data_IF_400256555219
#
_entry.id   IF_400256555219
#
_cell.length_a   1.000
_cell.length_b   1.000
_cell.length_c   1.000
_cell.angle_alpha   90.00
_cell.angle_beta   90.00
_cell.angle_gamma   90.00
#
_symmetry.space_group_name_H-M   'P 1'
#
loop_
_entity.id
_entity.type
_entity.pdbx_description
1 polymer ?
#
# COMPACT_ATOMS: atom_id res chain seq x y z
N UNK A 1 0.91 5.80 22.67
CA UNK A 1 1.50 6.20 21.44
C UNK A 1 0.48 6.88 20.92
N UNK A 2 -0.03 7.68 21.48
CA UNK A 2 -1.57 8.38 21.18
C UNK A 2 -1.95 8.83 19.69
N UNK A 3 -2.63 8.17 19.31
CA UNK A 3 -3.89 8.83 18.37
C UNK A 3 -2.93 9.59 16.75
N UNK A 4 -2.69 8.34 15.96
CA UNK A 4 -3.00 8.98 14.34
C UNK A 4 -4.20 8.23 14.19
N UNK A 5 -5.05 7.91 14.61
CA UNK A 5 -6.41 7.46 14.34
C UNK A 5 -7.70 8.90 14.35
N UNK A 6 -8.15 9.04 13.59
CA UNK A 6 -8.96 10.30 13.57
C UNK A 6 -10.59 9.42 12.94
N UNK A 7 -11.85 9.77 13.87
CA UNK A 7 -12.98 9.30 13.71
C UNK A 7 -14.08 9.91 12.82
N UNK A 8 -13.98 10.11 11.67
CA UNK A 8 -15.57 10.62 10.77
C UNK A 8 -17.11 9.91 11.16
N UNK A 9 -17.48 10.38 10.99
CA UNK A 9 -18.81 9.71 10.70
C UNK A 9 -18.99 8.97 9.04
N UNK A 10 -19.86 8.59 8.71
CA UNK A 10 -20.19 7.74 7.45
C UNK A 10 -20.41 9.09 6.44
N UNK A 11 -21.63 9.71 6.82
CA UNK A 11 -21.98 10.81 5.65
C UNK A 11 -20.26 12.15 5.16
N UNK A 12 -20.19 12.38 6.65
CA UNK A 12 -18.45 12.78 6.08
C UNK A 12 -17.49 12.36 5.76
N UNK A 13 -17.53 10.96 5.75
CA UNK A 13 -15.99 10.01 4.67
C UNK A 13 -16.64 9.71 3.73
N UNK A 14 -18.27 9.57 3.41
CA UNK A 14 -18.42 8.94 2.07
C UNK A 14 -18.01 10.72 0.92
N UNK A 15 -18.84 11.98 1.56
CA UNK A 15 -18.50 13.20 1.25
C UNK A 15 -17.22 13.07 0.58
N UNK A 16 -15.83 13.04 1.54
CA UNK A 16 -14.68 13.43 1.56
C UNK A 16 -14.37 12.43 0.35
N UNK A 17 -14.53 10.86 0.23
CA UNK A 17 -13.57 10.15 -0.32
C UNK A 17 -14.03 9.24 -1.37
N UNK A 18 -15.51 8.83 -0.92
CA UNK A 18 -16.20 8.36 -2.39
C UNK A 18 -17.27 9.08 -3.16
N UNK A 19 -17.34 9.99 -3.19
CA UNK A 19 -17.56 10.95 -4.17
C UNK A 19 -17.06 11.83 -5.16
N UNK A 20 -16.05 11.40 -5.85
CA UNK A 20 -15.12 12.21 -6.82
C UNK A 20 -16.07 12.63 -8.02
N UNK A 21 -15.60 13.91 -8.16
CA UNK A 21 -16.61 14.46 -9.53
C UNK A 21 -16.54 14.03 -10.80
N UNK A 22 -16.63 12.84 -10.96
CA UNK A 22 -15.65 11.97 -12.40
C UNK A 22 -16.97 10.62 -12.26
N UNK A 23 -17.79 10.32 -10.87
CA UNK A 23 -17.87 9.09 -10.63
C UNK A 23 -19.71 9.34 -10.37
N UNK A 24 -20.82 8.93 -11.29
CA UNK A 24 -21.93 8.69 -10.85
C UNK A 24 -22.25 7.94 -10.47
N UNK A 25 -22.76 7.57 -8.91
CA UNK A 25 -23.21 6.36 -8.15
C UNK A 25 -24.93 6.12 -8.48
N UNK A 26 -25.29 5.68 -8.51
CA UNK A 26 -26.80 5.38 -9.01
C UNK A 26 -27.10 4.06 -7.20
N UNK A 27 -28.01 4.52 -6.78
CA UNK A 27 -28.47 3.82 -5.60
C UNK A 27 -28.82 2.83 -6.27
N UNK A 28 -28.37 1.39 -5.57
CA UNK A 28 -28.86 0.04 -5.73
C UNK A 28 -30.14 -0.24 -4.61
N UNK A 29 -31.33 -0.69 -4.65
CA UNK A 29 -32.07 -1.62 -3.72
C UNK A 29 -31.48 -2.55 -3.48
N UNK A 30 -31.39 -2.44 -2.27
CA UNK A 30 -30.54 -4.06 -1.29
C UNK A 30 -31.85 -4.26 -0.90
N UNK A 31 -31.83 -6.13 -0.92
CA UNK A 31 -32.36 -6.65 0.16
C UNK A 31 -32.12 -6.94 1.40
N UNK A 32 -33.05 -6.46 2.29
CA UNK A 32 -32.78 -6.85 3.73
C UNK A 32 -32.39 -7.93 4.52
N UNK A 33 -32.16 -9.59 3.41
CA UNK A 33 -31.46 -10.40 4.18
C UNK A 33 -30.43 -10.60 3.53
N UNK A 34 -29.73 -10.24 3.05
CA UNK A 34 -28.29 -10.39 2.55
C UNK A 34 -27.03 -10.93 2.80
N UNK A 35 -26.84 -10.55 4.29
CA UNK A 35 -26.47 -10.98 5.75
C UNK A 35 -27.11 -11.81 6.31
N UNK A 36 -28.49 -11.98 5.96
CA UNK A 36 -29.14 -12.98 7.39
C UNK A 36 -28.11 -14.56 8.22
N UNK A 37 -27.31 -15.13 7.05
CA UNK A 37 -26.30 -15.86 7.05
C UNK A 37 -25.50 -15.60 8.16
N UNK A 38 -25.05 -14.50 8.50
CA UNK A 38 -24.18 -14.18 9.46
C UNK A 38 -24.67 -13.00 10.79
N UNK A 39 -26.77 -13.95 10.54
CA UNK A 39 -26.81 -13.17 12.07
C UNK A 39 -26.60 -13.26 14.26
N UNK A 40 -26.02 -14.79 13.74
CA UNK A 40 -24.98 -14.87 14.77
C UNK A 40 -23.43 -15.49 14.93
N UNK A 41 -23.06 -14.09 14.66
CA UNK A 41 -21.65 -14.34 14.10
C UNK A 41 -20.44 -14.33 15.76
N UNK A 42 -21.09 -14.08 17.07
CA UNK A 42 -20.65 -14.26 17.99
C UNK A 42 -20.37 -15.86 18.53
N UNK A 43 -20.23 -16.98 17.36
CA UNK A 43 -19.72 -17.78 17.87
C UNK A 43 -18.77 -18.61 16.57
N UNK A 44 -18.92 -18.10 15.64
CA UNK A 44 -18.38 -18.42 14.24
C UNK A 44 -16.64 -17.97 14.13
N UNK A 45 -15.99 -19.17 13.61
CA UNK A 45 -14.61 -18.67 13.28
C UNK A 45 -14.25 -17.63 12.22
N UNK A 46 -13.16 -16.99 12.40
CA UNK A 46 -12.59 -15.93 11.42
C UNK A 46 -13.23 -15.97 10.02
N UNK A 47 -12.64 -17.60 9.41
CA UNK A 47 -12.63 -18.05 8.29
C UNK A 47 -14.18 -18.74 8.01
N UNK A 48 -14.98 -18.67 8.76
CA UNK A 48 -16.38 -19.21 8.51
C UNK A 48 -16.94 -17.77 8.62
N UNK A 49 -16.74 -16.55 8.98
CA UNK A 49 -17.33 -15.22 8.45
C UNK A 49 -16.47 -14.56 7.37
N UNK A 50 -15.20 -14.58 6.97
CA UNK A 50 -14.75 -14.13 5.64
C UNK A 50 -15.46 -15.25 4.57
N UNK A 51 -15.67 -16.33 4.94
CA UNK A 51 -16.23 -17.13 3.34
C UNK A 51 -17.20 -16.96 3.55
N UNK A 52 -18.65 -16.79 4.25
CA UNK A 52 -19.83 -16.55 4.51
C UNK A 52 -20.19 -14.89 3.55
N UNK A 53 -19.34 -14.05 4.21
CA UNK A 53 -19.13 -12.56 3.77
C UNK A 53 -19.08 -12.85 2.26
N UNK A 54 -17.28 -13.25 1.77
CA UNK A 54 -17.32 -13.01 0.42
C UNK A 54 -18.17 -13.54 -0.19
N UNK A 55 -19.16 -15.02 -0.07
CA UNK A 55 -20.10 -15.65 -0.51
C UNK A 55 -21.24 -14.64 -0.70
N UNK A 56 -21.68 -13.79 0.52
CA UNK A 56 -22.83 -12.58 0.04
C UNK A 56 -22.68 -11.60 -1.10
N UNK A 57 -20.84 -10.95 -0.93
CA UNK A 57 -21.07 -9.98 -1.83
C UNK A 57 -20.67 -10.77 -3.30
N UNK A 58 -20.21 -11.74 -3.49
CA UNK A 58 -20.60 -12.55 -4.79
C UNK A 58 -21.85 -12.86 -4.94
N UNK A 59 -22.55 -13.40 -4.50
CA UNK A 59 -23.89 -13.58 -5.16
C UNK A 59 -25.05 -12.85 -5.26
N UNK A 60 -24.66 -11.60 -4.95
CA UNK A 60 -25.49 -9.99 -4.71
C UNK A 60 -24.55 -9.59 -5.48
N UNK A 61 -23.56 -9.58 -6.12
CA UNK A 61 -22.90 -8.72 -7.07
C UNK A 61 -23.31 -7.39 -6.56
N UNK A 62 -22.40 -7.06 -5.29
CA UNK A 62 -22.30 -5.86 -4.53
C UNK A 62 -20.59 -5.27 -5.10
N UNK A 63 -19.91 -5.74 -5.71
CA UNK A 63 -18.61 -5.01 -6.52
C UNK A 63 -19.00 -4.85 -7.56
N UNK A 64 -19.33 -4.41 -8.71
CA UNK A 64 -19.39 -4.11 -9.83
C UNK A 64 -18.12 -3.58 -10.61
N UNK A 65 -18.08 -4.68 -11.88
CA UNK A 65 -16.67 -4.55 -12.68
C UNK A 65 -15.35 -5.07 -11.64
N UNK A 66 -15.43 -5.36 -10.27
CA UNK A 66 -14.68 -5.84 -9.24
C UNK A 66 -15.15 -7.75 -8.64
N UNK A 67 -13.84 -7.86 -8.16
CA UNK A 67 -14.36 -9.29 -7.58
C UNK A 67 -13.87 -8.87 -5.84
N UNK A 68 -14.51 -9.32 -5.09
CA UNK A 68 -14.13 -10.20 -3.47
C UNK A 68 -13.71 -11.11 -3.49
N UNK A 69 -12.55 -11.44 -3.26
CA UNK A 69 -11.85 -12.97 -3.19
C UNK A 69 -11.14 -12.83 -2.10
N UNK A 70 -10.74 -14.11 -1.73
CA UNK A 70 -9.74 -14.20 -0.79
C UNK A 70 -7.98 -14.16 -1.44
N UNK A 71 -7.27 -13.76 -0.13
CA UNK A 71 -6.31 -13.41 -0.67
C UNK A 71 -4.70 -14.90 0.34
N UNK A 72 -4.11 -15.27 -0.94
CA UNK A 72 -3.24 -16.14 -0.31
C UNK A 72 -2.12 -15.29 0.03
N UNK A 73 -1.14 -15.17 1.49
CA UNK A 73 -0.61 -14.04 1.91
C UNK A 73 0.60 -14.97 1.83
N UNK A 74 1.43 -15.21 1.16
CA UNK A 74 2.74 -15.90 1.43
C UNK A 74 3.83 -14.48 1.77
N UNK A 75 3.69 -14.72 3.11
CA UNK A 75 3.82 -14.09 3.81
C UNK A 75 5.66 -13.66 3.69
N UNK A 76 5.59 -11.92 4.17
CA UNK A 76 7.05 -11.65 4.47
C UNK A 76 7.44 -12.66 5.77
N UNK A 77 8.69 -12.43 5.53
CA UNK A 77 9.50 -13.42 6.56
C UNK A 77 9.63 -13.09 7.89
N UNK A 78 8.96 -12.06 7.93
CA UNK A 78 9.05 -11.53 9.59
C UNK A 78 8.04 -12.07 10.56
N UNK A 79 6.90 -12.80 9.95
CA UNK A 79 6.23 -12.97 11.41
C UNK A 79 5.74 -14.41 10.77
N UNK A 80 5.64 -15.49 11.74
CA UNK A 80 5.79 -16.96 11.54
C UNK A 80 4.14 -17.71 12.24
N UNK A 81 3.29 -16.44 12.59
CA UNK A 81 1.81 -16.66 13.11
C UNK A 81 1.39 -16.29 12.36
N UNK A 82 1.11 -15.29 11.41
CA UNK A 82 0.89 -14.48 10.45
C UNK A 82 0.62 -15.13 9.12
N UNK A 83 0.75 -16.70 9.05
CA UNK A 83 0.51 -17.60 8.00
C UNK A 83 -0.64 -18.45 7.97
N UNK A 84 -1.65 -17.74 8.43
CA UNK A 84 -3.50 -18.80 9.12
C UNK A 84 -4.20 -17.67 8.61
N UNK A 85 -3.93 -16.34 8.34
CA UNK A 85 -5.26 -15.60 8.52
C UNK A 85 -5.98 -15.27 6.92
N UNK A 86 -6.89 -15.42 7.07
CA UNK A 86 -8.10 -15.06 5.77
C UNK A 86 -7.46 -14.04 5.47
N UNK A 87 -6.80 -13.50 4.95
CA UNK A 87 -7.30 -12.47 4.25
C UNK A 87 -7.87 -12.79 3.09
N UNK A 88 -8.67 -11.31 2.44
CA UNK A 88 -9.62 -10.75 1.49
C UNK A 88 -9.11 -9.41 0.78
N UNK A 89 -9.29 -9.37 -0.81
CA UNK A 89 -9.40 -7.73 -1.06
C UNK A 89 -10.22 -8.03 -2.54
N UNK A 90 -10.56 -6.83 -3.02
CA UNK A 90 -11.32 -6.32 -3.88
C UNK A 90 -10.44 -6.55 -4.62
N UNK A 91 -10.24 -7.47 -6.11
CA UNK A 91 -9.36 -7.19 -7.11
C UNK A 91 -10.28 -6.72 -8.46
N UNK A 92 -9.59 -6.36 -9.57
CA UNK A 92 -10.34 -6.25 -10.87
C UNK A 92 -10.77 -7.95 -11.25
N UNK A 93 -11.54 -7.54 -12.31
CA UNK A 93 -12.58 -9.01 -12.33
C UNK A 93 -11.07 -9.62 -13.58
N UNK A 94 -10.68 -9.14 -14.17
CA UNK A 94 -9.75 -9.38 -15.25
C UNK A 94 -8.12 -9.59 -14.26
N UNK A 95 -7.99 -9.23 -13.00
CA UNK A 95 -6.90 -9.71 -12.36
C UNK A 95 -6.71 -11.43 -11.53
N UNK A 96 -7.93 -11.55 -11.85
CA UNK A 96 -8.75 -12.84 -11.00
C UNK A 96 -8.07 -13.67 -11.93
N UNK A 97 -7.20 -15.00 -11.62
CA UNK A 97 -6.82 -16.17 -12.35
C UNK A 97 -8.08 -16.90 -13.06
N UNK A 98 -8.26 -17.73 -13.73
CA UNK A 98 -9.41 -18.60 -13.91
C UNK A 98 -9.31 -20.02 -12.95
N UNK A 99 -8.01 -20.17 -12.59
CA UNK A 99 -7.27 -21.13 -11.57
C UNK A 99 -6.58 -20.72 -10.50
N UNK A 100 -6.31 -21.29 -9.27
CA UNK A 100 -6.18 -20.63 -8.31
C UNK A 100 -6.16 -18.96 -7.61
N UNK A 101 -5.45 -18.67 -6.73
CA UNK A 101 -5.76 -17.34 -6.33
C UNK A 101 -5.42 -16.23 -6.44
N UNK A 102 -6.28 -14.81 -7.09
CA UNK A 102 -5.19 -13.88 -7.55
C UNK A 102 -4.37 -13.32 -6.73
N UNK A 103 -2.99 -12.60 -7.92
CA UNK A 103 -1.76 -12.01 -6.41
C UNK A 103 -1.97 -11.28 -5.77
N UNK A 104 -1.88 -11.31 -4.67
CA UNK A 104 -1.92 -10.51 -3.23
C UNK A 104 -1.29 -8.97 -3.44
N UNK A 105 -0.83 -8.80 -4.26
CA UNK A 105 0.02 -7.40 -4.52
C UNK A 105 -0.97 -6.72 -5.65
N UNK A 106 -1.98 -7.29 -6.56
CA UNK A 106 -2.95 -6.94 -7.05
C UNK A 106 -4.24 -6.08 -6.76
N UNK A 107 -4.08 -6.12 -5.44
CA UNK A 107 -5.87 -6.02 -4.84
C UNK A 107 -5.86 -4.32 -4.54
N UNK A 108 -7.23 -3.82 -5.01
CA UNK A 108 -7.33 -2.95 -4.87
C UNK A 108 -7.89 -2.02 -3.55
N UNK A 109 -8.49 -3.12 -2.80
CA UNK A 109 -8.39 -2.66 -1.23
C UNK A 109 -8.79 -3.91 -0.57
N UNK A 110 -8.08 -3.93 0.25
CA UNK A 110 -7.86 -4.64 1.49
C UNK A 110 -8.74 -5.22 2.38
N UNK A 111 -9.56 -6.48 2.80
CA UNK A 111 -10.33 -6.40 3.94
C UNK A 111 -9.93 -7.68 5.03
N UNK A 112 -9.60 -7.47 6.30
CA UNK A 112 -9.26 -7.90 7.23
C UNK A 112 -10.49 -8.24 8.08
N UNK A 113 -10.22 -9.33 8.36
CA UNK A 113 -11.49 -10.26 9.05
C UNK A 113 -11.03 -10.45 10.39
N UNK A 114 -12.02 -10.58 11.57
CA UNK A 114 -11.51 -11.14 12.94
C UNK A 114 -13.37 -11.36 13.66
N UNK A 115 -13.00 -12.82 14.35
CA UNK A 115 -13.82 -12.68 15.28
C UNK A 115 -14.36 -11.77 16.10
N UNK A 116 -15.67 -12.18 16.86
CA UNK A 116 -16.09 -10.38 17.48
C UNK A 116 -15.49 -11.37 19.14
N UNK A 117 -14.97 -10.30 19.66
CA UNK A 117 -14.44 -10.56 21.33
C UNK A 117 -15.04 -9.29 21.70
N UNK A 118 -15.58 -8.66 22.68
CA UNK A 118 -15.46 -7.51 23.34
C UNK A 118 -14.62 -6.72 23.02
N UNK A 119 -14.60 -5.68 23.08
CA UNK A 119 -13.10 -5.06 23.37
C UNK A 119 -11.71 -5.04 22.05
N UNK A 120 -12.66 -5.84 20.97
CA UNK A 120 -11.19 -6.02 20.18
C UNK A 120 -11.17 -5.40 19.03
N UNK A 121 -11.85 -4.24 18.70
CA UNK A 121 -11.78 -3.48 17.70
C UNK A 121 -10.72 -2.35 18.29
N UNK A 122 -10.01 -2.05 17.58
CA UNK A 122 -8.29 -1.29 17.92
C UNK A 122 -8.86 0.25 17.58
N UNK A 123 -9.81 0.43 17.50
CA UNK A 123 -10.21 1.99 17.05
C UNK A 123 -11.42 2.72 18.10
N UNK A 124 -11.53 1.85 19.04
CA UNK A 124 -12.36 1.97 20.00
C UNK A 124 -11.99 2.28 21.54
N UNK A 125 -12.66 3.06 22.33
CA UNK A 125 -12.12 3.41 23.73
C UNK A 125 -12.09 1.73 24.43
N UNK A 126 -11.32 1.67 25.08
CA UNK A 126 -10.86 0.55 25.67
C UNK A 126 -10.35 0.47 26.72
N UNK A 127 -10.66 0.52 27.95
CA UNK A 127 -9.99 0.18 29.57
C UNK A 127 -9.18 -0.94 29.81
N UNK A 128 -9.25 -1.97 28.50
CA UNK A 128 -8.52 -2.87 28.75
C UNK A 128 -6.65 -2.81 28.98
N UNK A 129 -6.32 -2.85 29.75
CA UNK A 129 -4.33 -3.39 28.96
C UNK A 129 -4.68 -4.44 27.83
N UNK A 130 -3.66 -3.95 27.37
CA UNK A 130 -3.18 -4.67 25.90
C UNK A 130 -2.18 -5.79 26.63
N UNK A 131 -1.35 -6.07 27.27
CA UNK A 131 -0.25 -6.91 27.60
C UNK A 131 -0.84 -7.74 28.70
N UNK A 132 -1.80 -7.77 29.71
CA UNK A 132 -2.01 -8.46 31.19
C UNK A 132 -3.64 -9.03 30.65
N UNK A 133 -4.18 -8.64 30.03
CA UNK A 133 -5.86 -9.36 29.46
C UNK A 133 -5.39 -10.02 28.54
N UNK A 134 -6.56 -11.14 27.82
CA UNK A 134 -6.59 -11.87 26.77
C UNK A 134 -7.37 -10.71 25.82
N UNK A 135 -8.34 -10.45 25.85
CA UNK A 135 -8.67 -9.49 24.72
C UNK A 135 -7.52 -8.13 24.66
N UNK A 136 -7.04 -7.65 25.66
CA UNK A 136 -5.92 -6.71 25.25
C UNK A 136 -4.97 -7.43 24.37
N UNK A 137 -4.26 -8.63 24.57
CA UNK A 137 -3.79 -9.38 23.84
C UNK A 137 -4.13 -9.42 22.22
N UNK A 138 -5.00 -9.94 22.12
CA UNK A 138 -6.14 -10.19 21.02
C UNK A 138 -6.14 -8.65 20.22
N UNK A 139 -7.03 -8.12 20.56
CA UNK A 139 -6.83 -6.38 20.22
C UNK A 139 -5.20 -5.86 20.05
N UNK A 140 -4.37 -6.04 20.51
CA UNK A 140 -2.79 -5.92 20.26
C UNK A 140 -2.24 -6.35 18.65
N UNK A 141 -2.97 -7.99 18.83
CA UNK A 141 -2.76 -8.77 17.66
C UNK A 141 -3.58 -8.41 16.55
N UNK A 142 -4.68 -8.39 16.49
CA UNK A 142 -5.42 -7.63 15.20
C UNK A 142 -4.53 -6.04 14.79
N UNK A 143 -4.68 -5.36 15.64
CA UNK A 143 -3.76 -4.13 15.86
C UNK A 143 -2.89 -4.18 14.94
N UNK A 144 -1.62 -4.97 15.25
CA UNK A 144 -0.33 -5.19 14.49
C UNK A 144 -0.63 -5.96 13.17
N UNK A 145 -1.69 -6.72 12.94
CA UNK A 145 -1.82 -7.61 11.69
C UNK A 145 -2.33 -6.30 10.89
N UNK A 146 -3.27 -4.95 11.28
CA UNK A 146 -3.34 -4.58 10.15
C UNK A 146 -2.71 -3.22 9.90
N UNK A 147 -1.65 -3.15 10.94
CA UNK A 147 -0.40 -2.13 10.53
C UNK A 147 0.65 -2.85 9.48
N UNK A 148 0.92 -4.06 9.60
CA UNK A 148 1.79 -4.79 9.14
C UNK A 148 1.39 -5.06 7.18
N UNK A 149 -0.33 -5.44 7.35
CA UNK A 149 -0.60 -5.36 6.16
C UNK A 149 -0.44 -3.88 5.25
N UNK A 150 -1.20 -2.66 6.17
CA UNK A 150 -1.14 -1.63 5.61
C UNK A 150 0.87 -1.14 4.61
N UNK A 151 1.65 -1.28 5.63
CA UNK A 151 3.32 -1.31 5.49
C UNK A 151 3.54 -2.17 4.44
N UNK A 152 3.06 -3.42 4.16
CA UNK A 152 3.22 -4.06 3.01
C UNK A 152 2.85 -3.56 2.09
N UNK A 153 1.15 -3.33 1.58
CA UNK A 153 0.63 -2.91 0.52
C UNK A 153 1.56 -1.14 0.08
N UNK A 154 1.74 -0.31 1.33
CA UNK A 154 2.33 1.13 0.76
C UNK A 154 3.82 0.36 -0.06
N UNK A 155 4.61 -0.23 0.51
CA UNK A 155 5.67 -0.89 -0.28
C UNK A 155 6.43 -1.53 -1.42
N UNK A 156 4.68 -2.29 -1.83
CA UNK A 156 4.49 -3.34 -2.64
C UNK A 156 3.24 -2.34 -4.18
N UNK A 157 2.76 -1.19 -3.75
CA UNK A 157 1.72 -0.91 -4.50
C UNK A 157 2.18 0.82 -4.96
N UNK A 158 2.73 1.14 -4.32
CA UNK A 158 3.03 2.50 -4.73
C UNK A 158 2.02 3.28 -4.26
N UNK A 159 1.80 4.05 -3.28
CA UNK A 159 0.50 4.38 -2.86
C UNK A 159 0.49 5.28 -2.38
N UNK A 160 -0.25 6.93 -2.57
CA UNK A 160 -0.46 7.79 -1.56
C UNK A 160 -1.34 7.46 -0.36
N UNK A 161 -2.43 6.90 -0.69
CA UNK A 161 -3.03 6.33 0.25
C UNK A 161 -3.57 5.17 0.29
N UNK A 162 -4.28 4.54 1.05
CA UNK A 162 -5.07 3.48 0.99
C UNK A 162 -6.46 2.81 1.57
N UNK A 163 -6.95 2.08 1.34
CA UNK A 163 -8.54 1.74 1.86
C UNK A 163 -8.08 0.40 2.49
N UNK A 164 -9.03 0.25 3.63
CA UNK A 164 -9.11 -0.88 3.78
C UNK A 164 -10.22 -1.14 4.71
N UNK A 165 -11.14 -2.18 4.90
CA UNK A 165 -12.10 -2.66 5.25
C UNK A 165 -11.76 -3.55 6.62
N UNK A 166 -12.52 -3.01 7.74
CA UNK A 166 -12.33 -4.35 8.88
C UNK A 166 -13.51 -4.52 9.12
N UNK A 167 -13.63 -6.06 9.38
CA UNK A 167 -15.25 -6.86 9.34
C UNK A 167 -14.32 -7.25 10.82
N UNK A 168 -14.84 -7.08 11.92
CA UNK A 168 -15.18 -7.97 13.40
C UNK A 168 -16.35 -8.38 13.31
N UNK A 169 -16.97 -9.39 13.24
CA UNK A 169 -17.95 -10.42 13.97
C UNK A 169 -19.46 -9.71 12.58
N UNK A 170 -20.11 -9.33 13.07
CA UNK A 170 -21.25 -8.35 12.35
C UNK A 170 -20.79 -7.32 12.28
N UNK A 171 -20.12 -6.62 12.70
CA UNK A 171 -19.70 -4.83 12.31
C UNK A 171 -18.36 -4.99 11.64
N UNK A 172 -18.42 -3.89 10.14
CA UNK A 172 -17.73 -3.47 10.13
C UNK A 172 -17.06 -1.59 9.98
N UNK A 173 -15.86 -1.56 9.65
CA UNK A 173 -15.46 -0.16 9.83
C UNK A 173 -14.66 -0.04 8.64
N UNK A 174 -14.92 1.59 7.91
CA UNK A 174 -13.78 1.53 6.78
C UNK A 174 -12.64 2.87 7.50
N UNK A 175 -10.99 1.79 6.81
CA UNK A 175 -10.15 2.87 7.09
C UNK A 175 -9.41 3.07 5.91
N UNK A 176 -9.14 4.50 6.11
CA UNK A 176 -8.51 4.92 5.20
C UNK A 176 -7.16 5.48 5.67
N UNK A 177 -5.72 4.94 5.12
CA UNK A 177 -4.37 4.97 5.93
C UNK A 177 -3.69 6.08 4.61
N UNK A 178 -2.81 7.03 5.46
CA UNK A 178 -2.32 7.76 4.26
C UNK A 178 -0.78 7.80 4.95
N UNK A 179 0.49 8.28 4.72
CA UNK A 179 1.82 8.53 5.86
C UNK A 179 1.66 9.32 6.97
N UNK A 180 0.25 9.74 6.60
CA UNK A 180 0.62 10.91 7.99
C UNK A 180 -0.22 9.84 9.84
N UNK A 181 -1.05 9.01 8.86
CA UNK A 181 -2.33 8.05 9.73
C UNK A 181 -3.11 7.37 9.54
N UNK A 182 -4.60 7.10 10.11
CA UNK A 182 -5.24 6.15 9.80
C UNK A 182 -6.67 7.03 9.88
N UNK A 183 -7.40 7.52 9.09
CA UNK A 183 -8.84 8.32 9.15
C UNK A 183 -10.01 6.72 9.34
N UNK A 184 -11.21 6.86 10.26
CA UNK A 184 -12.06 5.47 9.96
C UNK A 184 -13.26 6.02 10.36
N UNK A 185 -13.50 5.07 10.05
CA UNK A 185 -15.82 5.08 10.54
C UNK A 185 -15.94 5.07 11.61
N UNK A 186 -16.91 5.11 12.09
CA UNK A 186 -17.73 4.32 13.44
C UNK A 186 -17.95 2.75 13.12
N UNK A 187 -17.62 1.76 14.01
CA UNK A 187 -18.27 0.59 13.79
C UNK A 187 -19.39 0.37 13.49
N UNK A 188 -20.02 -0.18 12.26
CA UNK A 188 -21.54 -0.30 12.35
C UNK A 188 -21.74 -1.88 11.87
N UNK A 189 -22.96 -2.21 12.55
CA UNK A 189 -23.18 -3.50 12.48
C UNK A 189 -24.21 -3.46 10.82
N UNK A 190 -23.37 -4.48 10.17
CA UNK A 190 -24.11 -4.59 8.45
C UNK A 190 -24.85 -5.80 8.23
N UNK A 191 -25.50 -6.40 9.55
CA UNK A 191 -26.76 -7.43 9.48
C UNK A 191 -27.60 -6.25 9.62
N UNK A 192 -27.57 -5.79 10.45
CA UNK A 192 -28.98 -4.62 10.59
C UNK A 192 -29.08 -3.26 9.83
N UNK A 193 -27.46 -2.79 9.28
CA UNK A 193 -27.86 -1.80 8.26
C UNK A 193 -27.02 -1.94 7.09
N UNK A 194 -27.29 -3.10 6.38
CA UNK A 194 -27.18 -3.92 5.17
C UNK A 194 -26.96 -2.43 3.84
N UNK A 195 -27.92 -1.79 3.72
CA UNK A 195 -27.88 -0.71 2.94
C UNK A 195 -26.31 -0.31 3.10
N UNK A 196 -25.92 0.40 4.08
CA UNK A 196 -24.25 1.33 4.12
C UNK A 196 -23.62 0.49 3.56
N UNK A 197 -23.18 -0.73 3.93
CA UNK A 197 -21.96 -1.65 3.85
C UNK A 197 -22.21 -2.13 2.23
N UNK A 198 -23.43 -2.06 1.65
CA UNK A 198 -23.63 -2.55 -0.04
C UNK A 198 -23.55 -1.20 -0.46
N UNK A 199 -23.65 0.07 -0.14
CA UNK A 199 -23.00 1.45 -0.81
C UNK A 199 -21.48 1.11 -0.92
N UNK A 200 -21.05 1.11 0.63
CA UNK A 200 -19.38 1.41 0.78
C UNK A 200 -19.16 0.40 -0.67
N UNK A 201 -19.50 -1.11 -0.99
CA UNK A 201 -18.70 -1.53 -1.85
C UNK A 201 -18.84 -1.74 -3.08
N UNK A 202 -19.91 -1.14 -3.33
CA UNK A 202 -20.19 -0.42 -4.97
C UNK A 202 -19.85 0.60 -4.87
N UNK A 203 -19.41 1.55 -4.14
CA UNK A 203 -18.26 2.73 -4.58
C UNK A 203 -17.05 2.07 -4.56
N UNK A 204 -16.62 1.75 -3.60
CA UNK A 204 -14.68 0.86 -3.42
C UNK A 204 -14.74 0.18 -4.74
N UNK A 205 -15.81 -0.32 -5.48
CA UNK A 205 -15.57 -1.35 -6.77
C UNK A 205 -15.79 -0.22 -7.93
N UNK A 206 -15.80 0.85 -8.06
CA UNK A 206 -16.07 1.76 -9.18
C UNK A 206 -14.46 2.81 -8.90
N UNK A 207 -14.35 3.13 -8.14
CA UNK A 207 -13.55 4.21 -7.93
C UNK A 207 -12.11 3.58 -8.57
N UNK A 208 -11.73 4.36 -9.55
CA UNK A 208 -10.65 4.23 -10.11
C UNK A 208 -9.00 4.34 -9.43
N UNK A 209 -7.97 3.64 -9.85
CA UNK A 209 -7.33 3.31 -9.25
C UNK A 209 -6.26 5.06 -8.48
N UNK A 210 -6.56 6.18 -8.90
CA UNK A 210 -5.87 7.60 -8.51
C UNK A 210 -6.97 7.43 -7.43
N UNK A 211 -8.28 7.70 -7.49
CA UNK A 211 -9.07 7.62 -6.28
C UNK A 211 -9.29 6.54 -5.01
N UNK A 212 -8.58 5.58 -5.47
CA UNK A 212 -7.95 4.33 -4.70
C UNK A 212 -6.77 4.47 -3.96
N UNK A 213 -6.16 5.92 -4.19
CA UNK A 213 -5.02 6.14 -3.43
C UNK A 213 -3.55 5.43 -4.51
N UNK A 214 -3.47 4.54 -5.47
CA UNK A 214 -2.13 4.57 -6.40
C UNK A 214 -1.88 5.69 -7.01
N UNK A 215 0.19 5.60 -7.27
CA UNK A 215 0.22 6.59 -7.49
C UNK A 215 0.25 6.51 -9.25
N UNK A 216 0.00 7.69 -9.50
CA UNK A 216 -0.43 7.83 -11.35
C UNK A 216 1.14 7.82 -11.51
N UNK A 217 2.30 8.09 -10.92
CA UNK A 217 4.00 8.00 -11.63
C UNK A 217 4.39 6.58 -11.52
N UNK A 218 3.55 5.87 -10.84
CA UNK A 218 4.10 4.44 -10.78
C UNK A 218 3.07 3.44 -11.81
N UNK A 219 3.91 2.64 -12.69
CA UNK A 219 2.88 1.50 -13.76
C UNK A 219 3.01 0.30 -13.14
N UNK A 220 2.37 -0.62 -13.04
CA UNK A 220 2.48 -2.08 -12.72
C UNK A 220 2.93 -2.40 -13.34
N UNK A 221 3.57 -3.15 -13.61
CA UNK A 221 4.78 -4.26 -15.01
C UNK A 221 3.97 -5.84 -15.03
N UNK A 222 3.39 -6.41 -16.19
CA UNK A 222 2.93 -7.53 -16.28
C UNK A 222 3.52 -8.48 -17.17
N UNK A 223 3.74 -9.80 -16.90
CA UNK A 223 4.81 -10.88 -17.71
C UNK A 223 4.65 -10.28 -18.87
N UNK A 224 3.71 -9.85 -19.49
CA UNK A 224 3.91 -9.35 -20.81
C UNK A 224 4.34 -7.94 -21.53
N UNK A 225 4.55 -7.36 -20.71
CA UNK A 225 5.32 -6.00 -20.58
C UNK A 225 6.66 -6.43 -21.49
N UNK A 226 7.08 -5.48 -22.35
CA UNK A 226 8.48 -5.03 -22.97
C UNK A 226 9.53 -5.12 -21.07
N UNK A 227 9.25 -3.96 -21.04
CA UNK A 227 10.41 -3.34 -19.43
C UNK A 227 10.00 -4.65 -18.67
N UNK A 228 9.00 -5.56 -18.18
CA UNK A 228 9.25 -6.60 -17.56
C UNK A 228 10.53 -7.82 -18.22
N UNK A 229 10.30 -7.49 -18.97
CA UNK A 229 11.34 -8.87 -19.73
C UNK A 229 12.46 -7.83 -20.04
N UNK A 230 12.77 -6.70 -20.00
CA UNK A 230 13.70 -6.13 -19.99
C UNK A 230 14.82 -6.07 -18.54
N UNK A 231 13.45 -6.03 -17.59
CA UNK A 231 14.39 -6.58 -16.20
C UNK A 231 14.90 -7.38 -16.47
N UNK A 232 14.36 -8.67 -16.69
CA UNK A 232 14.66 -10.02 -17.05
C UNK A 232 15.88 -10.33 -17.13
N UNK A 233 16.21 -9.70 -18.51
CA UNK A 233 17.33 -9.83 -19.02
C UNK A 233 18.79 -8.98 -18.79
N UNK A 234 18.26 -7.91 -17.81
CA UNK A 234 19.27 -7.22 -17.12
C UNK A 234 19.89 -7.89 -15.98
N UNK A 235 19.12 -9.13 -15.75
CA UNK A 235 19.85 -10.08 -14.41
C UNK A 235 20.59 -11.03 -15.24
N UNK A 236 20.73 -10.88 -16.16
CA UNK A 236 21.92 -12.14 -17.20
C UNK A 236 23.37 -11.95 -16.61
N UNK A 237 23.93 -12.83 -16.17
CA UNK A 237 25.90 -12.71 -15.65
C UNK A 237 26.28 -11.78 -16.61
N UNK A 238 27.15 -10.88 -16.65
CA UNK A 238 28.01 -10.37 -17.58
C UNK A 238 29.70 -10.54 -17.32
N UNK A 239 29.92 -11.06 -17.89
CA UNK A 239 31.83 -10.53 -17.33
C UNK A 239 32.57 -9.86 -17.79
N UNK A 240 31.73 -8.81 -17.97
CA UNK A 240 32.46 -7.37 -17.81
C UNK A 240 32.21 -6.71 -16.20
N UNK A 241 31.45 -7.34 -15.57
CA UNK A 241 30.96 -7.17 -14.09
C UNK A 241 32.12 -7.50 -13.17
N UNK A 242 32.83 -6.02 -12.60
CA UNK A 242 33.70 -5.88 -12.01
C UNK A 242 33.68 -6.48 -10.23
N UNK A 243 34.65 -7.26 -9.78
CA UNK A 243 34.50 -7.69 -8.67
C UNK A 243 34.55 -6.67 -7.37
N UNK A 244 34.54 -6.67 -6.31
CA UNK A 244 33.58 -5.43 -5.29
C UNK A 244 34.99 -5.72 -4.37
N UNK A 245 35.91 -7.05 -3.92
CA UNK A 245 36.84 -7.48 -3.14
C UNK A 245 37.90 -5.99 -3.23
N UNK A 246 37.90 -5.38 -1.86
CA UNK A 246 38.99 -4.33 -1.85
C UNK A 246 40.99 -4.73 -2.45
N UNK A 247 41.34 -4.12 -3.18
CA UNK A 247 42.47 -4.43 -3.80
C UNK A 247 42.93 -3.31 -4.52
N UNK A 248 44.11 -3.04 -4.91
CA UNK A 248 44.93 -2.27 -5.52
C UNK A 248 44.25 -1.84 -7.29
N UNK A 249 44.22 -0.99 -7.76
CA UNK A 249 43.11 -0.79 -8.90
C UNK A 249 44.08 -0.06 -9.76
N UNK A 250 44.85 0.09 -11.11
CA UNK A 250 45.60 0.16 -11.81
C UNK A 250 44.74 1.54 -12.47
N UNK A 251 45.48 2.06 -13.17
CA UNK A 251 44.86 3.33 -13.79
C UNK A 251 44.47 3.11 -15.18
N UNK A 252 42.94 2.70 -15.49
CA UNK A 252 42.49 2.41 -16.47
C UNK A 252 41.56 0.82 -16.57
N UNK A 253 42.22 0.46 -15.53
CA UNK A 253 41.94 -1.44 -15.16
C UNK A 253 39.91 -1.09 -15.41
N UNK A 254 39.30 -0.56 -14.62
CA UNK A 254 38.02 0.26 -14.60
C UNK A 254 37.53 1.17 -15.61
N UNK A 255 37.03 1.03 -16.89
CA UNK A 255 36.63 1.97 -17.60
C UNK A 255 35.06 2.41 -16.78
N UNK A 256 34.49 3.55 -17.86
CA UNK A 256 33.41 4.30 -16.98
C UNK A 256 32.46 3.19 -17.44
N UNK A 257 31.54 3.89 -16.91
CA UNK A 257 29.95 2.58 -17.38
C UNK A 257 29.68 1.01 -16.40
N UNK A 258 30.70 0.96 -15.43
CA UNK A 258 31.41 -0.34 -15.33
C UNK A 258 29.91 -0.64 -13.93
N UNK A 259 29.62 -1.95 -14.05
CA UNK A 259 28.78 -2.41 -12.93
C UNK A 259 29.41 -2.99 -12.16
N UNK A 260 28.97 -3.35 -10.88
CA UNK A 260 29.56 -3.76 -10.21
C UNK A 260 29.24 -5.50 -9.73
N UNK A 261 29.54 -6.32 -9.69
CA UNK A 261 28.68 -7.92 -9.38
C UNK A 261 27.95 -8.03 -8.43
N UNK A 262 27.71 -7.05 -7.49
CA UNK A 262 26.74 -7.05 -6.31
C UNK A 262 25.88 -6.34 -6.69
N UNK A 263 25.74 -5.47 -7.75
CA UNK A 263 24.75 -4.57 -7.52
C UNK A 263 23.89 -5.25 -8.76
N UNK A 264 24.40 -6.10 -9.78
CA UNK A 264 23.27 -7.32 -10.95
C UNK A 264 22.97 -8.29 -9.76
N UNK A 265 23.50 -8.66 -8.84
CA UNK A 265 22.99 -9.61 -7.91
C UNK A 265 21.87 -9.33 -7.46
N UNK A 266 21.47 -7.73 -6.37
CA UNK A 266 20.79 -7.32 -6.02
C UNK A 266 19.47 -6.78 -6.21
N UNK A 267 20.12 -6.52 -7.76
CA UNK A 267 19.06 -6.20 -9.05
C UNK A 267 18.27 -7.44 -9.32
N UNK A 268 18.97 -8.20 -9.83
CA UNK A 268 18.47 -10.00 -9.87
C UNK A 268 17.55 -10.04 -8.47
N UNK A 269 18.13 -10.13 -7.14
CA UNK A 269 17.65 -10.35 -6.20
C UNK A 269 15.88 -9.31 -5.94
N UNK A 270 16.17 -8.60 -6.35
CA UNK A 270 14.83 -7.48 -6.52
C UNK A 270 13.51 -8.06 -7.04
N UNK A 271 13.98 -8.76 -8.27
CA UNK A 271 12.99 -9.60 -8.90
C UNK A 271 12.10 -11.03 -8.09
N UNK A 272 12.54 -11.05 -7.28
CA UNK A 272 12.01 -12.37 -6.03
C UNK A 272 10.75 -12.80 -6.71
N UNK A 273 10.02 -13.67 -6.91
CA UNK A 273 9.27 -14.40 -6.94
C UNK A 273 8.37 -14.00 -5.61
N UNK A 274 6.87 -13.43 -5.91
CA UNK A 274 5.64 -12.99 -6.11
C UNK A 274 6.10 -11.59 -5.53
N UNK A 275 6.81 -10.66 -5.84
CA UNK A 275 6.91 -8.98 -5.48
C UNK A 275 6.65 -8.42 -7.17
N UNK A 276 5.70 -7.16 -6.86
CA UNK A 276 5.42 -6.85 -8.13
C UNK A 276 6.67 -6.05 -8.46
N UNK A 277 6.42 -6.08 -10.14
CA UNK A 277 7.79 -4.95 -10.95
C UNK A 277 7.10 -3.74 -11.27
N UNK A 278 7.71 -2.72 -10.92
CA UNK A 278 7.20 -1.16 -11.41
C UNK A 278 7.90 -0.67 -12.19
N UNK A 279 7.60 0.45 -13.31
CA UNK A 279 8.22 1.38 -13.63
C UNK A 279 7.58 2.62 -13.06
N UNK A 280 8.60 3.49 -12.26
CA UNK A 280 8.71 4.62 -12.32
C UNK A 280 8.91 5.69 -12.73
N UNK A 281 8.36 6.95 -12.33
CA UNK A 281 8.39 8.22 -13.68
C UNK A 281 9.01 8.89 -12.15
N UNK A 282 10.22 9.62 -12.84
CA UNK A 282 10.80 10.88 -11.72
C UNK A 282 10.89 12.10 -12.95
N UNK A 283 9.82 12.95 -12.37
CA UNK A 283 9.81 14.67 -12.86
C UNK A 283 11.07 14.76 -12.76
N UNK A 284 12.01 15.29 -13.51
CA UNK A 284 13.36 16.87 -12.98
C UNK A 284 13.41 17.91 -14.54
N UNK A 285 12.73 18.63 -13.35
CA UNK A 285 12.75 20.25 -14.25
C UNK A 285 11.50 19.68 -15.28
N UNK A 286 11.76 19.81 -16.44
CA UNK A 286 11.15 19.45 -18.19
C UNK A 286 11.30 18.45 -18.45
N UNK A 287 12.17 17.38 -18.17
CA UNK A 287 12.65 15.98 -18.25
C UNK A 287 12.10 15.39 -17.53
N UNK A 288 11.08 14.18 -18.13
CA UNK A 288 10.76 13.06 -17.46
C UNK A 288 11.92 11.89 -17.46
N UNK A 289 11.99 11.42 -17.06
CA UNK A 289 12.77 9.90 -16.48
C UNK A 289 12.06 8.58 -15.91
N UNK A 290 12.20 7.21 -16.80
CA UNK A 290 11.88 6.24 -16.46
C UNK A 290 12.93 5.50 -15.58
N UNK A 291 12.24 5.06 -14.56
CA UNK A 291 13.03 3.21 -13.85
C UNK A 291 12.37 2.53 -13.54
N UNK A 292 12.88 0.90 -13.64
CA UNK A 292 12.31 -0.11 -13.42
C UNK A 292 12.83 -0.72 -12.50
N UNK A 293 11.69 -0.93 -11.59
CA UNK A 293 11.89 -1.53 -9.76
C UNK A 293 11.54 -2.69 -9.97
N UNK A 294 12.14 -3.64 -8.74
CA UNK A 294 11.63 -4.49 -8.46
C UNK A 294 11.34 -4.47 -6.57
N UNK A 295 11.27 -5.16 -5.99
CA UNK A 295 11.45 -5.47 -4.54
C UNK A 295 12.56 -4.42 -3.90
N UNK A 296 12.30 -3.47 -2.62
CA UNK A 296 12.85 -2.27 -2.10
C UNK A 296 14.20 -2.92 -1.42
N UNK A 297 15.47 -2.94 -1.81
CA UNK A 297 16.31 -3.38 -0.73
C UNK A 297 16.26 -2.14 0.88
N UNK A 298 15.97 -1.63 0.91
CA UNK A 298 15.06 -0.68 1.96
C UNK A 298 14.24 -0.15 1.80
N UNK A 299 13.28 -0.72 2.73
CA UNK A 299 11.34 -0.49 3.41
C UNK A 299 11.52 -0.09 4.67
N UNK A 300 10.64 0.75 4.84
CA UNK A 300 10.12 1.27 6.51
C UNK A 300 9.59 0.23 6.95
N UNK A 301 10.05 0.30 8.34
CA UNK A 301 9.36 -0.95 9.52
C UNK A 301 8.32 -0.19 9.81
N UNK A 302 7.64 0.86 9.53
CA UNK A 302 6.31 1.45 10.24
C UNK A 302 5.39 2.12 9.36
N UNK A 303 4.31 1.72 9.23
CA UNK A 303 3.22 2.81 7.94
C UNK A 303 3.33 4.13 7.98
N UNK A 304 3.27 4.75 8.95
CA UNK A 304 2.87 6.11 9.37
C UNK A 304 4.89 6.70 9.26
N UNK A 305 4.93 7.95 8.74
CA UNK A 305 6.07 8.50 8.55
C UNK A 305 6.66 8.72 7.25
N UNK A 306 7.83 9.01 6.94
CA UNK A 306 8.53 9.35 6.01
C UNK A 306 8.65 8.34 4.76
N UNK A 307 8.17 7.06 5.27
CA UNK A 307 8.06 6.00 4.14
C UNK A 307 9.13 5.52 3.33
N UNK A 308 10.08 5.87 3.67
CA UNK A 308 11.45 5.53 3.04
C UNK A 308 11.82 4.52 1.96
N UNK A 309 11.85 4.08 1.04
CA UNK A 309 12.31 3.15 0.14
C UNK A 309 13.35 3.54 -0.77
N UNK A 310 14.35 2.38 -0.55
CA UNK A 310 15.53 2.27 -1.63
C UNK A 310 15.29 0.79 -2.60
N UNK A 311 16.03 1.30 -3.38
CA UNK A 311 15.92 0.04 -5.31
C UNK A 311 16.99 0.31 -5.58
N UNK A 312 17.67 -0.96 -6.26
CA UNK A 312 18.33 -0.88 -7.20
C UNK A 312 17.60 -1.10 -8.60
N UNK A 313 17.70 0.42 -9.31
CA UNK A 313 17.10 0.28 -10.16
C UNK A 313 17.58 0.36 -11.57
N UNK A 314 16.68 -0.14 -12.52
CA UNK A 314 17.28 -0.16 -14.11
C UNK A 314 16.83 1.25 -14.91
N UNK A 315 17.95 2.26 -15.16
CA UNK A 315 17.43 3.32 -15.88
C UNK A 315 16.86 3.13 -17.52
N UNK A 316 15.65 3.56 -17.61
CA UNK A 316 15.06 2.98 -18.94
C UNK A 316 16.15 3.81 -20.09
N UNK A 317 16.56 5.09 -20.04
CA UNK A 317 17.75 5.62 -20.70
C UNK A 317 18.54 5.27 -20.94
N UNK A 318 19.62 4.90 -20.04
CA UNK A 318 20.81 4.55 -20.22
C UNK A 318 21.12 3.17 -19.94
N UNK A 319 20.27 2.54 -19.93
CA UNK A 319 20.32 0.98 -19.19
C UNK A 319 21.38 0.60 -18.46
N UNK A 320 21.67 2.14 -17.66
CA UNK A 320 22.66 1.94 -16.15
C UNK A 320 21.29 1.55 -14.91
N UNK A 321 22.35 0.44 -13.93
CA UNK A 321 21.66 0.08 -12.75
C UNK A 321 21.89 1.73 -12.01
N UNK A 322 21.07 1.93 -11.30
CA UNK A 322 20.89 3.54 -10.17
C UNK A 322 20.49 2.99 -8.82
N UNK A 323 20.94 3.60 -7.75
CA UNK A 323 20.16 3.59 -6.41
C UNK A 323 18.78 4.48 -7.00
N UNK A 324 17.95 4.21 -6.58
CA UNK A 324 16.84 5.10 -6.49
C UNK A 324 16.01 4.99 -4.98
N UNK A 325 15.80 6.06 -4.72
CA UNK A 325 15.38 6.46 -2.87
C UNK A 325 14.14 7.44 -3.20
N UNK A 326 12.97 6.95 -2.19
CA UNK A 326 11.64 7.20 -2.94
C UNK A 326 11.45 7.67 -1.05
N UNK A 327 10.88 8.82 -1.04
CA UNK A 327 10.58 9.37 0.38
C UNK A 327 9.97 10.85 0.46
N UNK A 328 8.52 10.42 1.62
CA UNK A 328 7.31 11.32 1.27
C UNK A 328 8.20 12.46 2.46
N UNK A 329 8.11 13.41 2.30
CA UNK A 329 8.74 15.10 2.83
C UNK A 329 7.47 15.72 4.16
N UNK A 330 8.21 16.29 4.86
CA UNK A 330 7.23 16.54 5.51
C UNK A 330 6.80 18.67 5.14
N UNK A 331 6.21 19.15 4.59
CA UNK A 331 5.46 19.81 3.95
C UNK A 331 5.61 21.23 4.78
N UNK A 332 5.82 20.74 5.76
CA UNK A 332 6.44 22.23 6.80
C UNK A 332 7.25 22.55 6.75
N UNK A 333 8.43 21.86 6.54
CA UNK A 333 9.81 22.03 6.73
C UNK A 333 10.21 22.42 5.72
N UNK A 334 10.70 24.10 5.32
CA UNK A 334 11.38 24.51 4.04
C UNK A 334 12.55 24.08 4.29
N UNK A 335 12.97 22.58 3.94
CA UNK A 335 14.14 22.46 4.35
C UNK A 335 14.18 21.68 2.35
N UNK A 336 15.51 22.48 2.26
CA UNK A 336 16.38 21.87 0.47
C UNK A 336 16.17 20.18 0.87
N UNK A 337 15.83 19.94 -1.00
CA UNK A 337 15.83 18.70 -1.44
C UNK A 337 17.26 18.16 -1.06
N UNK A 338 17.05 16.59 -1.01
CA UNK A 338 18.05 16.29 -0.58
C UNK A 338 19.32 16.30 -2.11
N UNK A 339 18.09 16.18 -3.32
CA UNK A 339 18.76 16.31 -4.72
C UNK A 339 19.00 17.19 -4.59
N UNK A 340 18.33 18.88 -4.46
CA UNK A 340 18.96 19.97 -4.62
C UNK A 340 20.41 20.00 -3.85
N UNK A 341 20.81 19.51 -2.80
CA UNK A 341 22.44 18.91 -1.86
C UNK A 341 23.30 18.51 -3.11
N UNK A 342 22.73 17.39 -3.09
CA UNK A 342 23.58 16.84 -3.82
C UNK A 342 23.90 17.34 -4.91
N UNK A 343 22.99 18.17 -6.36
CA UNK A 343 23.05 18.79 -7.10
C UNK A 343 24.32 19.48 -7.56
N UNK A 344 24.25 20.74 -5.66
CA UNK A 344 25.26 22.21 -5.25
C UNK A 344 26.64 21.03 -5.27
N UNK A 345 26.58 19.59 -4.52
CA UNK A 345 27.85 19.51 -4.38
C UNK A 345 28.58 19.03 -5.52
N UNK A 346 27.74 18.41 -6.09
CA UNK A 346 28.70 17.82 -7.40
C UNK A 346 28.83 18.81 -8.64
N UNK A 347 28.09 19.86 -8.75
CA UNK A 347 28.68 20.90 -9.33
C UNK A 347 29.95 21.56 -9.04
N UNK A 348 30.17 21.48 -7.07
CA UNK A 348 31.00 22.22 -6.67
C UNK A 348 32.24 21.29 -6.82
N UNK A 349 32.19 20.18 -7.51
CA UNK A 349 33.14 19.13 -7.64
C UNK A 349 33.62 18.79 -6.22
N UNK A 350 32.65 18.27 -5.06
CA UNK A 350 33.25 17.78 -4.19
C UNK A 350 33.42 16.18 -4.32
N UNK A 351 34.45 15.67 -3.81
CA UNK A 351 35.22 14.47 -3.73
C UNK A 351 34.09 13.31 -2.82
N UNK A 352 34.06 12.19 -3.68
CA UNK A 352 33.26 11.24 -2.61
C UNK A 352 31.78 11.15 -1.87
N UNK A 353 31.29 11.58 -2.85
CA UNK A 353 29.96 12.09 -2.71
C UNK A 353 29.23 11.31 -3.96
N UNK A 354 27.74 10.90 -3.78
CA UNK A 354 26.72 10.38 -4.68
C UNK A 354 27.10 11.18 -5.87
N UNK A 355 27.06 10.42 -7.05
CA UNK A 355 26.30 11.26 -8.64
C UNK A 355 25.06 11.64 -8.55
N UNK A 356 24.77 12.42 -8.87
CA UNK A 356 23.08 12.91 -8.79
C UNK A 356 23.02 12.57 -10.73
N UNK A 357 21.85 11.91 -10.08
CA UNK A 357 21.66 11.37 -12.06
C UNK A 357 20.46 11.59 -12.46
N UNK A 358 19.14 11.78 -11.21
CA UNK A 358 18.60 12.91 -11.35
C UNK A 358 17.47 13.46 -10.00
N UNK A 359 16.58 14.45 -9.72
CA UNK A 359 15.76 14.13 -8.33
C UNK A 359 14.09 14.78 -8.85
N UNK A 360 13.60 14.58 -8.03
CA UNK A 360 12.17 15.46 -8.47
C UNK A 360 11.23 14.98 -7.04
N UNK A 361 10.67 16.61 -7.34
CA UNK A 361 9.42 16.38 -6.43
C UNK A 361 8.11 15.68 -7.41
N UNK A 362 7.17 14.86 -6.37
CA UNK A 362 6.30 14.23 -6.99
C UNK A 362 4.54 15.10 -7.20
N UNK A 363 3.96 15.44 -8.20
CA UNK A 363 3.10 16.83 -8.00
C UNK A 363 1.83 15.66 -7.61
N UNK A 364 1.24 17.08 -6.71
CA UNK A 364 -0.34 16.70 -6.47
C UNK A 364 -0.57 15.77 -5.51
N UNK A 365 0.60 15.25 -4.64
CA UNK A 365 0.45 13.89 -3.64
C UNK A 365 0.75 14.77 -2.14
N UNK A 366 -0.43 14.81 -1.25
CA UNK A 366 -0.24 14.98 0.08
C UNK A 366 -0.60 14.36 1.05
N UNK A 367 -0.40 14.06 2.20
CA UNK A 367 -1.42 13.56 3.20
C UNK A 367 -2.59 14.12 4.20
N UNK A 368 -3.15 13.88 4.37
CA UNK A 368 -4.37 14.50 5.03
C UNK A 368 -5.05 14.26 6.39
N UNK A 369 -4.36 12.68 6.52
CA UNK A 369 -4.91 12.76 8.38
C UNK A 369 -4.26 13.36 9.16
N UNK A 370 -3.40 14.25 9.51
CA UNK A 370 -3.50 15.17 9.92
C UNK A 370 -4.24 16.43 10.08
N UNK A 371 -4.55 17.05 8.51
CA UNK A 371 -5.32 18.09 8.94
C UNK A 371 -6.66 17.41 8.94
N UNK A 372 -7.27 16.36 8.78
CA UNK A 372 -8.75 16.24 9.44
C UNK A 372 -8.10 16.00 11.11
N UNK A 373 -7.61 15.07 11.67
CA UNK A 373 -6.84 15.84 12.81
C UNK A 373 -7.03 16.98 13.20
N UNK A 374 -6.56 18.02 13.11
CA UNK A 374 -6.71 19.06 13.43
C UNK A 374 -8.21 19.45 13.51
N UNK A 375 -8.81 19.09 12.73
CA UNK A 375 -10.25 19.83 12.23
C UNK A 375 -11.35 19.15 13.32
N UNK A 376 -11.11 17.90 13.64
CA UNK A 376 -11.61 17.61 14.53
C UNK A 376 -11.62 17.52 15.79
N UNK A 377 -9.71 18.12 16.04
CA UNK A 377 -9.61 18.00 17.43
C UNK A 377 -9.64 19.61 18.02
N UNK A 378 -9.28 20.54 16.97
CA UNK A 378 -8.82 21.80 17.33
C UNK A 378 -9.95 22.46 17.11
N UNK A 379 -11.44 22.23 16.43
CA UNK A 379 -12.50 23.10 16.38
C UNK A 379 -12.62 23.87 14.98
N UNK A 380 -11.39 23.88 14.10
CA UNK A 380 -11.41 24.97 12.91
C UNK A 380 -12.10 23.84 11.95
N UNK A 381 -13.43 25.12 11.42
CA UNK A 381 -14.14 24.46 10.45
C UNK A 381 -13.58 24.21 8.51
N UNK A 382 -14.09 23.14 8.44
CA UNK A 382 -13.27 22.70 7.01
C UNK A 382 -12.63 24.04 6.20
N UNK A 383 -12.04 24.30 5.36
CA UNK A 383 -11.64 24.63 3.94
C UNK A 383 -13.29 24.40 3.21
N UNK A 384 -14.12 25.40 2.75
CA UNK A 384 -14.69 25.49 1.49
C UNK A 384 -14.29 24.79 0.41
#
# INVERSE_FOLDING_TARGET
MDDSAVQLDHDTFFQAFFSPPHTNFREKRVSLRLFALLKSPSELPEDSISQRFITAVRTHHLTPGSTLATTLFDALPTNREAKHKVQAGIYRSTDIPKRGHPRWADQKVSFQFSRYVAGIDPFEQSDFDENYTETGRERKKLREHIYATAELLFSAQHRVFLFMVLVIGRAFRLLRWDRAGVIVTPSVDYVDKPALLCDCLYRLSLLDDISLGFDPTATRLRPHDSDFLRMSAATLDDTSDVDHTERPIEEGEIGDGFVFRYVRSLFRDSLSAGWPRYRLQVQDCDDTRDFLVGKPLHFPSRVIGRGTCGYVALDCKTQRFVWLKDTWRASDLVVESEGDILAKLNLAGVANIPTLVCHGHVPDQATIANEWWEITHDGRHSPS
#
